data_IF_004178754131
#
_entry.id   IF_004178754131
#
_cell.length_a   1.000
_cell.length_b   1.000
_cell.length_c   1.000
_cell.angle_alpha   90.00
_cell.angle_beta   90.00
_cell.angle_gamma   90.00
#
_symmetry.space_group_name_H-M   'P 1'
#
loop_
_entity.id
_entity.type
_entity.pdbx_description
1 polymer ?
#
# COMPACT_ATOMS: atom_id res chain seq x y z
N UNK A 1 12.39 95.02 -38.62
CA UNK A 1 11.57 95.20 -36.99
C UNK A 1 11.74 93.40 -36.33
N UNK A 2 11.72 92.98 -35.49
CA UNK A 2 12.22 92.33 -34.57
C UNK A 2 12.17 90.80 -34.18
N UNK A 3 13.51 90.69 -34.36
CA UNK A 3 13.61 89.76 -32.58
C UNK A 3 13.10 88.72 -32.56
N UNK A 4 13.59 87.17 -32.09
CA UNK A 4 13.28 86.89 -30.70
C UNK A 4 14.32 85.25 -31.05
N UNK A 5 14.94 85.32 -30.15
CA UNK A 5 15.81 84.82 -29.06
C UNK A 5 15.64 83.17 -29.26
N UNK A 6 16.76 82.28 -29.01
CA UNK A 6 16.94 80.63 -29.39
C UNK A 6 17.04 80.32 -28.03
N UNK A 7 16.06 79.24 -27.52
CA UNK A 7 16.30 78.75 -25.86
C UNK A 7 16.45 77.38 -26.31
N UNK A 8 17.67 76.89 -26.28
CA UNK A 8 18.03 75.19 -26.29
C UNK A 8 18.05 74.83 -24.87
N UNK A 9 17.09 73.93 -24.58
CA UNK A 9 16.87 72.66 -23.72
C UNK A 9 17.50 71.70 -23.80
N UNK A 10 18.54 71.30 -23.22
CA UNK A 10 18.99 70.00 -22.75
C UNK A 10 17.68 69.60 -22.15
N UNK A 11 17.42 68.06 -22.68
CA UNK A 11 16.84 67.02 -21.85
C UNK A 11 17.46 66.02 -21.99
N UNK A 12 18.02 65.22 -20.98
CA UNK A 12 18.75 64.36 -20.70
C UNK A 12 17.99 63.43 -20.22
N UNK A 13 17.46 62.26 -21.56
CA UNK A 13 16.93 60.77 -21.65
C UNK A 13 17.46 59.96 -20.70
N UNK A 14 16.82 59.91 -19.02
CA UNK A 14 17.41 58.88 -18.75
C UNK A 14 16.53 57.68 -18.87
N UNK A 15 17.19 56.51 -19.95
CA UNK A 15 16.77 54.92 -19.97
C UNK A 15 16.69 54.30 -18.77
N UNK A 16 15.75 54.04 -18.38
CA UNK A 16 15.34 53.38 -17.05
C UNK A 16 15.25 51.62 -17.76
N UNK A 17 16.44 51.41 -17.95
CA UNK A 17 16.18 49.47 -18.11
C UNK A 17 15.70 49.04 -16.85
N UNK A 18 13.83 48.53 -17.07
CA UNK A 18 12.79 48.09 -16.82
C UNK A 18 13.45 46.19 -17.17
N UNK A 19 14.05 46.08 -16.13
CA UNK A 19 14.46 44.57 -16.08
C UNK A 19 13.00 43.96 -15.66
N UNK A 20 12.32 43.47 -16.56
CA UNK A 20 10.71 42.32 -16.76
C UNK A 20 11.83 41.22 -16.25
N UNK A 21 12.22 40.79 -14.71
CA UNK A 21 12.08 39.75 -14.19
C UNK A 21 10.54 39.14 -14.77
N UNK A 22 10.95 38.05 -16.21
CA UNK A 22 9.35 37.70 -16.15
C UNK A 22 10.07 36.01 -15.14
N UNK A 23 9.02 36.33 -14.01
CA UNK A 23 8.85 35.46 -13.33
C UNK A 23 7.99 33.86 -14.04
N UNK A 24 8.97 32.72 -14.73
CA UNK A 24 8.03 31.93 -15.13
C UNK A 24 7.46 31.10 -14.07
N UNK A 25 6.43 31.69 -14.00
CA UNK A 25 5.68 30.87 -13.33
C UNK A 25 5.66 28.89 -14.06
N UNK A 26 6.34 28.41 -13.36
CA UNK A 26 6.42 26.96 -13.95
C UNK A 26 5.19 26.57 -13.62
N UNK A 27 4.30 26.45 -14.33
CA UNK A 27 2.90 25.42 -13.80
C UNK A 27 3.75 24.14 -13.43
N UNK A 28 2.44 24.50 -11.94
CA UNK A 28 2.78 23.38 -11.22
C UNK A 28 2.46 21.93 -11.86
N UNK A 29 3.19 21.16 -11.50
CA UNK A 29 2.82 19.40 -12.32
C UNK A 29 2.04 18.70 -11.47
N UNK A 30 0.98 18.59 -11.93
CA UNK A 30 0.47 17.58 -10.90
C UNK A 30 0.64 16.23 -11.46
N UNK A 31 0.44 15.28 -10.57
CA UNK A 31 0.74 13.97 -10.75
C UNK A 31 -0.61 12.95 -10.24
N UNK A 32 -0.87 11.89 -10.38
CA UNK A 32 -2.28 11.54 -9.97
C UNK A 32 -1.35 10.62 -9.17
N UNK A 33 -1.83 10.29 -7.50
CA UNK A 33 -1.81 8.87 -7.14
C UNK A 33 -3.18 7.98 -6.55
N UNK A 34 -3.12 6.74 -6.81
CA UNK A 34 -3.69 5.55 -7.03
C UNK A 34 -3.69 4.88 -5.43
N UNK A 35 -4.81 4.89 -4.68
CA UNK A 35 -4.74 3.87 -3.48
C UNK A 35 -6.32 3.11 -2.75
N UNK A 36 -6.00 2.37 -2.54
CA UNK A 36 -7.18 1.12 -2.39
C UNK A 36 -8.09 1.62 -1.32
N UNK A 37 -7.54 2.30 -0.16
CA UNK A 37 -8.14 3.59 0.74
C UNK A 37 -8.02 4.65 1.01
N UNK A 38 -8.88 5.09 1.60
CA UNK A 38 -9.05 6.73 1.67
C UNK A 38 -8.53 7.06 3.16
N UNK A 39 -7.93 8.28 3.21
CA UNK A 39 -7.79 9.10 4.32
C UNK A 39 -8.14 8.75 5.97
N UNK A 40 -8.94 8.47 5.54
CA UNK A 40 -9.62 7.37 7.09
C UNK A 40 -8.81 6.39 7.22
N UNK A 41 -8.11 6.10 6.40
CA UNK A 41 -6.72 4.72 7.23
C UNK A 41 -5.61 5.19 6.95
N UNK A 42 -4.38 4.51 7.34
CA UNK A 42 -3.42 4.66 7.39
C UNK A 42 -2.92 4.74 6.16
N UNK A 43 -3.33 3.86 5.20
CA UNK A 43 -2.81 3.62 4.25
C UNK A 43 -3.07 4.67 2.63
N UNK A 44 -4.65 5.23 3.10
CA UNK A 44 -4.90 6.86 2.87
C UNK A 44 -3.76 7.53 3.04
N UNK A 45 -3.73 7.37 4.24
CA UNK A 45 -3.06 8.75 4.75
C UNK A 45 -1.47 9.24 4.35
N UNK A 46 -0.95 7.30 4.19
CA UNK A 46 0.32 7.61 3.40
C UNK A 46 0.62 8.04 2.32
N UNK A 47 -0.31 8.16 1.31
CA UNK A 47 -0.50 8.83 0.32
C UNK A 47 -0.99 10.18 0.19
N UNK A 48 -1.26 10.91 1.06
CA UNK A 48 -1.78 11.86 1.53
C UNK A 48 -0.06 13.08 2.20
N UNK A 49 0.43 11.65 2.51
CA UNK A 49 1.64 12.21 3.67
C UNK A 49 2.84 12.73 2.58
N UNK A 50 2.75 11.60 1.26
CA UNK A 50 3.33 11.50 0.61
C UNK A 50 3.20 13.09 -0.40
N UNK A 51 2.25 12.97 -1.07
CA UNK A 51 1.56 14.56 -1.63
C UNK A 51 1.80 15.21 -0.96
N UNK A 52 1.69 16.05 0.77
CA UNK A 52 2.44 16.59 1.36
C UNK A 52 3.49 17.55 1.03
N UNK A 53 4.75 16.41 1.84
CA UNK A 53 5.61 16.78 1.88
C UNK A 53 6.88 17.07 -0.44
N UNK A 54 6.02 16.34 -0.81
CA UNK A 54 6.48 16.43 -2.26
C UNK A 54 6.35 18.06 -2.40
N UNK A 55 4.59 18.27 -2.29
CA UNK A 55 4.24 19.80 -2.57
C UNK A 55 5.28 20.83 -1.86
N UNK A 56 5.47 20.33 -0.34
CA UNK A 56 5.99 21.37 0.33
C UNK A 56 7.62 21.66 -0.09
N UNK A 57 8.61 19.93 0.13
CA UNK A 57 9.70 20.38 -0.52
C UNK A 57 10.10 20.95 -2.21
N UNK A 58 9.32 20.55 -3.11
CA UNK A 58 9.01 20.97 -4.34
C UNK A 58 8.84 22.63 -4.42
N UNK A 59 8.59 23.26 -2.96
CA UNK A 59 7.80 24.31 -3.49
C UNK A 59 6.37 24.74 -4.15
N UNK A 60 6.08 24.01 -3.84
CA UNK A 60 4.72 24.05 -5.35
C UNK A 60 4.58 23.59 -6.53
N UNK A 61 6.35 23.22 -6.90
CA UNK A 61 6.54 22.50 -8.58
C UNK A 61 5.91 21.30 -9.05
N UNK A 62 5.50 20.93 -7.86
CA UNK A 62 5.25 19.33 -7.46
C UNK A 62 4.07 19.15 -6.95
N UNK A 63 2.60 18.71 -7.28
CA UNK A 63 1.45 18.83 -6.46
C UNK A 63 1.28 17.07 -7.10
N UNK A 64 0.35 16.63 -5.80
CA UNK A 64 0.40 15.02 -6.34
C UNK A 64 -1.47 14.78 -6.02
N UNK A 65 -2.09 14.63 -6.60
CA UNK A 65 -3.58 14.33 -6.35
C UNK A 65 -3.72 12.69 -5.96
N UNK A 66 -4.48 12.55 -4.37
CA UNK A 66 -4.94 11.41 -3.96
C UNK A 66 -5.98 10.78 -4.50
N UNK A 67 -6.37 9.81 -5.32
CA UNK A 67 -7.18 9.13 -6.06
C UNK A 67 -7.63 8.20 -5.07
N UNK A 68 -8.39 7.81 -3.80
CA UNK A 68 -9.13 7.09 -3.24
C UNK A 68 -9.52 5.96 -3.90
N UNK A 69 -9.98 4.36 -3.37
CA UNK A 69 -11.01 3.37 -3.45
C UNK A 69 -10.79 2.65 -4.79
N UNK A 70 -9.58 2.72 -5.20
CA UNK A 70 -8.96 2.51 -6.89
C UNK A 70 -9.98 2.89 -7.84
N UNK A 71 -10.31 4.36 -7.76
CA UNK A 71 -11.32 4.71 -8.88
C UNK A 71 -10.62 4.95 -9.86
N UNK A 72 -9.06 5.00 -10.02
CA UNK A 72 -8.88 5.62 -11.38
C UNK A 72 -8.63 4.42 -12.04
N UNK A 73 -8.96 2.82 -11.38
CA UNK A 73 -9.41 1.45 -12.09
C UNK A 73 -10.66 0.76 -11.87
N UNK A 74 -11.86 1.79 -11.40
CA UNK A 74 -13.36 1.58 -11.66
C UNK A 74 -13.50 0.53 -9.99
N UNK A 75 -12.50 0.56 -9.28
CA UNK A 75 -12.82 0.21 -7.92
C UNK A 75 -12.04 -1.46 -8.02
N UNK A 76 -11.45 -1.64 -9.07
CA UNK A 76 -10.48 -3.01 -9.07
C UNK A 76 -9.37 -2.56 -8.67
N UNK A 77 -9.03 -3.24 -7.63
CA UNK A 77 -7.71 -2.84 -7.27
C UNK A 77 -6.68 -3.45 -8.01
N UNK A 78 -6.85 -4.92 -8.73
CA UNK A 78 -5.73 -5.74 -8.83
C UNK A 78 -4.97 -5.20 -10.64
N UNK A 79 -5.99 -4.39 -11.01
CA UNK A 79 -5.88 -3.59 -12.66
C UNK A 79 -4.44 -2.29 -11.56
N UNK A 80 -4.76 -1.87 -10.48
CA UNK A 80 -3.53 -0.69 -10.53
C UNK A 80 -2.32 -0.55 -10.97
N UNK A 81 -1.72 -1.86 -10.69
CA UNK A 81 -0.16 -1.89 -11.10
C UNK A 81 -0.55 -2.23 -12.33
N UNK A 82 -0.97 -2.68 -13.74
CA UNK A 82 -1.34 -2.58 -15.58
C UNK A 82 -1.83 -1.25 -15.27
N UNK A 83 -2.58 -0.36 -14.76
CA UNK A 83 -2.59 0.91 -14.98
C UNK A 83 -1.73 1.90 -14.78
N UNK A 84 -0.92 2.22 -13.63
CA UNK A 84 0.18 2.63 -13.45
C UNK A 84 1.46 2.65 -14.86
N UNK A 85 1.48 1.17 -14.74
CA UNK A 85 2.63 0.48 -16.31
C UNK A 85 2.50 1.45 -17.21
N UNK A 86 1.41 1.40 -17.65
CA UNK A 86 0.47 1.86 -19.14
C UNK A 86 1.10 3.26 -18.65
N UNK A 87 1.02 4.52 -17.63
CA UNK A 87 0.63 5.36 -17.52
C UNK A 87 -0.60 6.04 -17.49
N UNK A 88 -1.79 5.50 -17.51
CA UNK A 88 -3.15 6.09 -16.60
C UNK A 88 -2.99 5.91 -15.71
N UNK A 89 -1.83 6.10 -14.32
CA UNK A 89 -2.07 6.49 -13.39
C UNK A 89 -0.49 6.83 -13.08
N UNK A 90 0.09 8.07 -12.67
CA UNK A 90 1.42 8.42 -12.45
C UNK A 90 2.12 7.88 -11.17
N UNK A 91 1.49 7.63 -10.23
CA UNK A 91 2.27 7.26 -8.95
C UNK A 91 0.91 5.76 -8.24
N UNK A 92 1.04 5.45 -6.97
CA UNK A 92 0.43 4.32 -6.34
C UNK A 92 0.74 4.16 -5.06
N UNK A 93 0.08 4.20 -4.05
CA UNK A 93 0.65 3.66 -2.87
C UNK A 93 -0.26 2.54 -2.96
N UNK A 94 0.77 1.28 -2.85
CA UNK A 94 0.02 0.00 -3.32
C UNK A 94 0.52 -0.91 -2.34
N UNK A 95 -0.51 -2.29 -2.38
CA UNK A 95 -0.27 -3.24 -1.50
C UNK A 95 0.62 -4.39 -2.66
N UNK A 96 1.60 -5.06 -1.65
CA UNK A 96 2.13 -6.02 -2.41
C UNK A 96 0.88 -7.55 -2.82
N UNK A 97 0.15 -7.43 -2.14
CA UNK A 97 -1.58 -8.59 -2.40
C UNK A 97 -1.72 -8.15 -3.68
N UNK A 98 -2.27 -6.84 -4.06
CA UNK A 98 -2.56 -6.46 -5.39
C UNK A 98 -2.11 -6.40 -6.21
N UNK A 99 -0.79 -6.61 -6.17
CA UNK A 99 0.60 -6.29 -7.63
C UNK A 99 0.94 -7.51 -7.74
N UNK A 100 0.47 -8.79 -7.08
CA UNK A 100 1.22 -10.20 -7.12
C UNK A 100 0.76 -10.58 -8.14
N UNK A 101 -0.84 -10.51 -8.74
CA UNK A 101 -1.31 -11.49 -10.19
C UNK A 101 0.11 -11.27 -11.52
N UNK A 102 1.11 -9.86 -11.52
CA UNK A 102 1.52 -8.96 -12.55
C UNK A 102 3.04 -9.00 -12.20
N UNK A 103 3.29 -9.35 -10.54
CA UNK A 103 5.17 -9.26 -10.15
C UNK A 103 4.47 -10.56 -8.98
N UNK A 104 4.93 -11.59 -9.75
CA UNK A 104 4.88 -13.39 -9.00
C UNK A 104 5.98 -13.06 -7.62
N UNK A 105 6.68 -12.08 -7.30
CA UNK A 105 8.04 -12.12 -6.71
C UNK A 105 7.35 -11.28 -5.34
N UNK A 106 6.28 -10.61 -5.03
CA UNK A 106 5.33 -10.16 -4.36
C UNK A 106 4.60 -11.36 -3.70
N UNK A 107 4.16 -12.30 -4.45
CA UNK A 107 3.75 -13.03 -3.37
C UNK A 107 4.92 -13.91 -1.89
N UNK A 108 5.76 -13.49 -2.23
CA UNK A 108 6.32 -13.80 -0.97
C UNK A 108 6.00 -13.32 0.46
N UNK A 109 5.41 -11.97 0.35
CA UNK A 109 4.93 -11.38 1.65
C UNK A 109 3.36 -12.22 1.90
N UNK A 110 2.84 -12.88 0.94
CA UNK A 110 1.94 -13.63 1.12
C UNK A 110 1.65 -15.27 1.56
N UNK A 111 3.53 -15.82 1.51
CA UNK A 111 3.27 -17.18 2.20
C UNK A 111 3.11 -17.26 3.21
N UNK A 112 1.89 -18.29 3.79
CA UNK A 112 1.66 -18.35 5.34
C UNK A 112 2.34 -18.58 6.27
N UNK A 113 2.57 -17.69 7.23
CA UNK A 113 3.34 -17.85 8.70
C UNK A 113 4.70 -18.09 8.02
N UNK A 114 5.32 -17.14 6.68
CA UNK A 114 6.41 -16.99 6.63
C UNK A 114 7.23 -15.85 7.31
N UNK A 115 6.45 -14.79 7.64
CA UNK A 115 7.21 -13.29 8.80
C UNK A 115 6.25 -13.37 10.02
N UNK A 116 6.65 -14.29 10.97
CA UNK A 116 6.15 -14.19 12.49
C UNK A 116 5.72 -12.90 12.99
N UNK A 117 6.68 -11.55 12.55
CA UNK A 117 6.42 -10.47 12.99
C UNK A 117 6.96 -9.82 12.75
N UNK A 118 7.34 -7.99 12.80
CA UNK A 118 7.45 -6.88 12.40
C UNK A 118 9.18 -7.02 12.22
N UNK A 119 9.56 -7.41 12.75
CA UNK A 119 11.09 -7.43 12.38
C UNK A 119 11.29 -8.41 11.65
N UNK A 120 10.87 -9.46 11.14
CA UNK A 120 10.81 -10.37 10.11
C UNK A 120 10.32 -9.75 8.73
N UNK A 121 9.56 -8.54 9.00
CA UNK A 121 9.00 -7.93 7.78
C UNK A 121 9.76 -6.56 7.45
N UNK A 122 10.37 -5.91 8.52
CA UNK A 122 11.44 -5.29 8.35
C UNK A 122 13.00 -6.27 7.96
N UNK A 123 13.54 -7.01 8.56
CA UNK A 123 14.44 -7.81 8.00
C UNK A 123 14.56 -7.97 6.33
N UNK A 124 13.41 -8.28 6.22
CA UNK A 124 13.02 -8.83 4.82
C UNK A 124 13.24 -7.77 3.39
N UNK A 125 12.02 -6.55 3.76
CA UNK A 125 12.02 -5.20 3.36
C UNK A 125 13.38 -4.49 2.79
N UNK A 126 14.22 -4.43 4.17
CA UNK A 126 15.40 -3.80 4.28
C UNK A 126 16.69 -4.54 3.37
N UNK A 127 16.39 -5.62 3.39
CA UNK A 127 17.45 -6.15 2.76
C UNK A 127 17.70 -6.95 1.50
N UNK A 128 18.52 -8.16 1.03
CA UNK A 128 18.74 -8.11 -0.40
C UNK A 128 17.11 -9.21 -1.07
N UNK A 129 16.24 -9.65 -0.06
CA UNK A 129 15.04 -9.69 -1.00
C UNK A 129 14.45 -8.18 -1.36
N UNK A 130 13.93 -7.39 -0.72
CA UNK A 130 13.83 -6.49 -0.74
C UNK A 130 14.40 -5.78 -1.77
N UNK A 131 15.57 -5.70 -2.22
CA UNK A 131 16.04 -5.16 -3.42
C UNK A 131 15.58 -6.20 -4.56
N UNK A 132 15.70 -7.90 -4.53
CA UNK A 132 15.26 -8.16 -5.39
C UNK A 132 13.57 -8.10 -5.92
N UNK A 133 12.48 -7.67 -5.12
CA UNK A 133 11.55 -7.40 -5.16
C UNK A 133 11.46 -5.93 -5.86
N UNK A 134 12.18 -5.10 -5.58
CA UNK A 134 12.43 -3.49 -6.12
C UNK A 134 12.81 -3.53 -7.57
N UNK A 135 13.91 -4.67 -8.06
CA UNK A 135 14.37 -4.92 -9.28
C UNK A 135 13.44 -5.69 -10.48
N UNK A 136 12.76 -6.73 -9.34
CA UNK A 136 12.02 -7.29 -10.19
C UNK A 136 10.37 -5.98 -10.82
N UNK A 137 10.15 -5.05 -9.55
CA UNK A 137 8.96 -4.13 -10.61
C UNK A 137 9.58 -3.10 -11.51
N UNK A 138 11.08 -2.68 -11.06
CA UNK A 138 11.64 -1.75 -11.81
C UNK A 138 11.57 -2.92 -13.28
N UNK A 139 11.75 -3.18 -13.48
CA UNK A 139 11.99 -3.99 -14.74
C UNK A 139 10.77 -4.60 -15.69
N UNK A 140 9.28 -4.24 -14.92
CA UNK A 140 7.95 -4.24 -15.41
C UNK A 140 7.79 -2.72 -15.71
N UNK A 141 8.52 -1.64 -15.34
CA UNK A 141 8.08 -0.05 -16.31
C UNK A 141 7.51 0.76 -14.76
N UNK A 142 8.10 0.19 -13.60
CA UNK A 142 7.00 0.49 -12.36
C UNK A 142 8.24 1.02 -11.67
N UNK A 143 8.62 2.27 -10.93
CA UNK A 143 10.34 2.76 -10.02
C UNK A 143 9.58 2.63 -8.72
N UNK A 144 10.00 1.73 -8.05
CA UNK A 144 9.18 1.75 -6.72
C UNK A 144 10.37 2.46 -5.76
N UNK A 145 9.83 2.96 -4.32
CA UNK A 145 10.80 3.96 -4.14
C UNK A 145 10.85 3.70 -2.65
N UNK A 146 9.93 3.45 -2.02
CA UNK A 146 10.01 2.80 -0.24
C UNK A 146 8.91 2.17 -0.53
N UNK A 147 8.90 1.24 0.92
CA UNK A 147 7.91 0.72 1.46
C UNK A 147 6.91 1.66 2.41
N UNK A 148 6.02 1.02 2.71
CA UNK A 148 4.69 1.40 3.54
C UNK A 148 4.39 -0.23 4.13
N UNK A 149 3.39 -0.67 5.03
CA UNK A 149 2.72 -0.98 6.16
C UNK A 149 1.36 -1.47 6.37
N UNK A 150 0.32 -1.98 5.51
CA UNK A 150 -1.09 -2.10 5.52
C UNK A 150 -1.22 -3.31 7.38
N UNK A 151 -0.45 -3.42 7.32
CA UNK A 151 0.10 -4.49 8.82
C UNK A 151 -0.53 -6.19 8.48
N UNK A 152 -0.27 -7.03 9.77
CA UNK A 152 -0.59 -8.45 9.57
C UNK A 152 -2.18 -8.41 9.66
N UNK A 153 -2.54 -9.27 8.65
CA UNK A 153 -3.95 -9.71 8.35
C UNK A 153 -4.56 -10.57 9.30
N UNK A 154 -5.46 -10.32 9.95
CA UNK A 154 -6.38 -11.37 10.82
C UNK A 154 -7.73 -11.60 10.53
N UNK A 155 -8.20 -12.60 10.80
CA UNK A 155 -9.33 -13.60 10.14
C UNK A 155 -10.90 -13.07 10.88
N UNK A 156 -11.70 -12.33 10.12
CA UNK A 156 -12.93 -12.29 11.12
C UNK A 156 -14.00 -13.04 10.40
N UNK A 157 -15.15 -13.15 10.96
CA UNK A 157 -16.42 -14.12 10.87
C UNK A 157 -17.20 -13.84 11.22
N UNK A 158 -18.62 -14.37 11.22
CA UNK A 158 -19.96 -14.36 11.73
C UNK A 158 -20.14 -15.56 12.30
N UNK A 159 -19.79 -16.62 12.17
CA UNK A 159 -20.13 -17.96 12.55
C UNK A 159 -19.17 -17.96 13.93
N UNK A 160 -18.54 -17.85 14.15
CA UNK A 160 -17.94 -18.21 15.54
C UNK A 160 -16.60 -18.56 15.64
N UNK A 161 -15.63 -18.69 17.30
CA UNK A 161 -14.51 -18.52 17.34
C UNK A 161 -13.80 -19.40 16.10
N UNK A 162 -12.16 -18.89 15.87
CA UNK A 162 -11.76 -19.96 14.93
C UNK A 162 -10.33 -20.55 16.01
N UNK A 163 -9.98 -21.61 16.03
CA UNK A 163 -9.10 -22.09 16.85
C UNK A 163 -8.33 -22.86 15.80
N UNK A 164 -9.22 -23.92 15.02
CA UNK A 164 -8.37 -25.08 14.41
C UNK A 164 -8.39 -24.78 12.94
N UNK A 165 -7.99 -25.09 12.41
CA UNK A 165 -8.02 -25.03 10.30
C UNK A 165 -9.70 -25.69 10.23
N UNK A 166 -9.90 -27.21 11.33
CA UNK A 166 -11.05 -27.51 11.05
C UNK A 166 -12.57 -26.44 11.78
N UNK A 167 -12.01 -25.42 12.05
CA UNK A 167 -13.23 -24.30 12.21
C UNK A 167 -13.63 -23.28 10.76
N UNK A 168 -12.72 -23.52 10.10
CA UNK A 168 -12.70 -22.96 8.83
C UNK A 168 -13.59 -23.62 8.10
N UNK A 169 -13.99 -25.31 7.56
CA UNK A 169 -14.38 -26.27 7.04
C UNK A 169 -15.91 -25.56 6.71
N UNK A 170 -15.67 -25.30 5.14
CA UNK A 170 -17.12 -24.69 4.30
C UNK A 170 -17.57 -23.12 4.53
N UNK A 171 -16.53 -22.45 5.15
CA UNK A 171 -16.80 -20.96 5.57
C UNK A 171 -16.49 -20.21 4.26
N UNK A 172 -17.02 -19.64 3.91
CA UNK A 172 -17.08 -18.68 2.52
C UNK A 172 -16.26 -17.65 2.88
N UNK A 173 -15.00 -17.52 2.65
CA UNK A 173 -13.81 -16.54 2.99
C UNK A 173 -14.39 -15.56 2.34
N UNK A 174 -14.17 -14.39 1.92
CA UNK A 174 -14.03 -13.73 1.06
C UNK A 174 -12.30 -13.23 1.28
N UNK A 175 -12.02 -13.42 0.10
CA UNK A 175 -10.35 -13.29 -0.34
C UNK A 175 -9.83 -11.89 -1.10
N UNK A 176 -8.56 -11.36 -1.14
CA UNK A 176 -8.28 -10.74 -2.34
C UNK A 176 -8.24 -11.12 -3.52
N UNK A 177 -8.02 -10.26 -4.33
CA UNK A 177 -7.46 -11.03 -6.15
C UNK A 177 -6.25 -11.55 -6.21
N UNK A 178 -5.55 -12.53 -5.73
CA UNK A 178 -4.66 -12.95 -5.35
C UNK A 178 -5.00 -14.62 -5.47
N UNK A 179 -4.54 -15.43 -6.30
CA UNK A 179 -5.05 -17.21 -6.01
C UNK A 179 -4.12 -17.72 -5.26
N UNK A 180 -3.14 -17.19 -4.98
CA UNK A 180 -2.49 -17.55 -3.57
C UNK A 180 -3.06 -17.80 -2.44
N UNK A 181 -3.99 -16.37 -2.24
CA UNK A 181 -5.18 -16.59 -1.40
C UNK A 181 -6.25 -17.35 -1.33
N UNK A 182 -6.54 -17.89 -2.26
CA UNK A 182 -7.67 -18.77 -2.65
C UNK A 182 -7.01 -20.36 -2.09
N UNK A 183 -5.40 -20.56 -2.65
CA UNK A 183 -4.95 -21.67 -2.48
C UNK A 183 -5.21 -22.04 -0.43
N UNK A 184 -4.63 -20.97 -0.19
CA UNK A 184 -3.96 -20.87 1.16
C UNK A 184 -5.74 -21.13 2.08
N UNK A 185 -6.86 -20.03 1.99
CA UNK A 185 -8.27 -20.31 2.25
C UNK A 185 -8.66 -22.23 1.69
N UNK A 186 -8.41 -22.43 0.69
CA UNK A 186 -8.81 -23.93 0.53
C UNK A 186 -8.10 -25.02 1.12
N UNK A 187 -6.72 -24.44 1.34
CA UNK A 187 -5.83 -25.47 1.95
C UNK A 187 -6.39 -25.82 3.50
N UNK A 188 -6.88 -24.40 3.97
CA UNK A 188 -7.49 -24.77 4.96
C UNK A 188 -9.11 -25.22 5.44
N UNK A 189 -9.54 -25.93 4.37
CA UNK A 189 -10.78 -26.37 4.20
C UNK A 189 -12.10 -25.45 3.92
N UNK A 190 -11.52 -23.81 4.06
CA UNK A 190 -12.23 -23.01 3.91
C UNK A 190 -13.24 -22.87 1.93
N UNK A 191 -14.09 -22.06 2.46
CA UNK A 191 -14.92 -22.13 0.30
C UNK A 191 -14.29 -20.91 0.01
N UNK A 192 -12.79 -20.32 -0.35
CA UNK A 192 -12.68 -18.66 -0.76
C UNK A 192 -13.58 -18.03 -1.87
N UNK A 193 -13.89 -17.08 -1.93
CA UNK A 193 -14.56 -16.03 -2.87
C UNK A 193 -13.70 -14.70 -2.91
N UNK A 194 -13.26 -14.84 -4.25
CA UNK A 194 -12.46 -13.72 -4.36
C UNK A 194 -13.16 -12.29 -4.94
N UNK A 195 -12.97 -11.50 -4.35
CA UNK A 195 -13.99 -9.77 -4.60
C UNK A 195 -12.93 -8.45 -4.24
N UNK A 196 -13.24 -7.17 -5.18
CA UNK A 196 -12.70 -6.44 -4.48
C UNK A 196 -12.95 -5.68 -3.35
N UNK A 197 -12.36 -5.10 -2.72
CA UNK A 197 -12.79 -4.25 -1.52
C UNK A 197 -13.90 -3.51 -1.20
N UNK A 198 -14.43 -2.92 -2.54
CA UNK A 198 -15.76 -2.14 -2.73
C UNK A 198 -17.04 -3.17 -2.80
N UNK A 199 -16.99 -4.56 -3.13
CA UNK A 199 -17.45 -5.31 -2.74
C UNK A 199 -17.71 -6.31 -1.76
N UNK A 200 -16.63 -6.11 -1.01
CA UNK A 200 -16.59 -6.90 -0.06
C UNK A 200 -17.40 -6.82 1.16
N UNK A 201 -17.60 -5.32 1.51
CA UNK A 201 -18.35 -4.96 2.93
C UNK A 201 -19.97 -5.38 2.48
N UNK A 202 -20.51 -5.42 1.31
CA UNK A 202 -21.87 -5.35 0.77
C UNK A 202 -22.27 -7.41 1.11
N UNK A 203 -21.13 -7.75 0.35
CA UNK A 203 -21.52 -9.29 0.80
C UNK A 203 -21.18 -9.54 1.68
N UNK A 204 -20.51 -8.85 2.83
CA UNK A 204 -20.52 -9.42 4.57
C UNK A 204 -21.98 -9.05 4.74
N UNK A 205 -22.42 -7.89 4.51
CA UNK A 205 -23.64 -7.39 4.70
C UNK A 205 -24.86 -8.47 4.48
N UNK A 206 -24.44 -8.59 3.95
CA UNK A 206 -26.00 -9.25 2.88
C UNK A 206 -25.74 -10.99 3.09
N UNK A 207 -24.43 -11.43 4.00
CA UNK A 207 -24.50 -13.00 4.54
C UNK A 207 -23.88 -13.82 3.28
N UNK A 208 -23.32 -13.08 1.86
CA UNK A 208 -22.81 -13.69 0.56
C UNK A 208 -21.46 -14.56 0.84
N UNK A 209 -20.99 -14.01 1.82
CA UNK A 209 -19.75 -14.37 2.49
C UNK A 209 -19.76 -14.35 4.23
N UNK A 210 -19.13 -15.30 5.06
CA UNK A 210 -19.58 -15.69 6.45
C UNK A 210 -18.28 -15.06 7.09
N UNK A 211 -17.03 -14.62 6.25
CA UNK A 211 -16.01 -13.81 6.85
C UNK A 211 -14.95 -13.14 5.78
N UNK A 212 -13.90 -12.45 6.05
CA UNK A 212 -13.10 -12.08 5.41
C UNK A 212 -11.65 -11.85 6.04
N UNK A 213 -10.76 -11.77 5.97
CA UNK A 213 -9.21 -11.21 6.06
C UNK A 213 -8.86 -9.71 6.12
N UNK A 214 -8.37 -9.24 7.05
CA UNK A 214 -7.16 -7.60 7.04
C UNK A 214 -6.96 -7.36 7.84
N UNK A 215 -6.04 -6.30 7.94
CA UNK A 215 -5.44 -5.91 9.12
C UNK A 215 -6.35 -5.01 10.26
N UNK A 216 -5.70 -4.94 11.58
CA UNK A 216 -6.79 -4.55 12.80
C UNK A 216 -7.33 -3.30 11.97
N UNK A 217 -6.18 -2.40 11.44
CA UNK A 217 -6.70 -1.27 10.54
C UNK A 217 -7.93 -0.88 10.30
N UNK A 218 -7.71 -1.87 9.04
CA UNK A 218 -8.98 -1.87 8.39
C UNK A 218 -10.11 -2.45 8.85
N UNK A 219 -10.36 -3.42 9.95
CA UNK A 219 -11.45 -4.10 10.58
C UNK A 219 -11.85 -2.79 11.66
N UNK A 220 -11.69 -1.85 12.10
CA UNK A 220 -11.69 -1.07 13.11
C UNK A 220 -12.01 0.23 12.31
N UNK A 221 -11.15 0.79 11.39
CA UNK A 221 -11.82 2.06 10.45
C UNK A 221 -13.13 1.30 9.71
N UNK A 222 -13.09 0.46 9.19
CA UNK A 222 -14.18 -0.07 8.04
C UNK A 222 -15.52 -0.25 9.07
N UNK A 223 -15.33 -0.30 10.37
CA UNK A 223 -16.30 -1.19 10.83
C UNK A 223 -16.85 -2.04 10.79
N UNK A 224 -16.09 -2.62 10.44
CA UNK A 224 -16.38 -4.56 10.07
C UNK A 224 -17.32 -5.53 11.16
N UNK A 225 -16.92 -5.14 11.97
CA UNK A 225 -18.03 -5.35 13.19
C UNK A 225 -19.31 -4.95 12.76
N UNK A 226 -19.96 -4.21 12.75
CA UNK A 226 -21.10 -3.47 12.01
C UNK A 226 -21.83 -3.96 10.87
N UNK A 227 -21.16 -5.19 10.20
CA UNK A 227 -21.48 -5.93 9.12
C UNK A 227 -21.85 -7.38 9.23
N UNK A 228 -21.89 -7.62 10.80
CA UNK A 228 -22.19 -8.80 11.38
C UNK A 228 -20.57 -10.09 11.59
N UNK A 229 -19.49 -9.07 11.43
CA UNK A 229 -18.15 -9.80 11.70
C UNK A 229 -17.89 -9.66 13.55
N UNK A 230 -18.69 -11.02 13.88
CA UNK A 230 -18.43 -10.48 15.71
C UNK A 230 -17.13 -11.08 16.16
N UNK A 231 -16.76 -12.21 15.67
CA UNK A 231 -15.41 -13.20 15.50
C UNK A 231 -14.00 -12.18 15.27
N UNK A 232 -13.26 -12.62 15.82
CA UNK A 232 -11.90 -11.91 15.27
C UNK A 232 -10.62 -13.02 15.87
N UNK A 233 -10.52 -13.60 15.05
CA UNK A 233 -8.73 -14.20 14.99
C UNK A 233 -7.55 -13.55 15.21
N UNK A 234 -6.95 -13.54 15.69
CA UNK A 234 -5.75 -13.39 16.14
C UNK A 234 -4.32 -14.39 15.39
N UNK A 235 -4.07 -14.23 14.44
CA UNK A 235 -3.10 -15.21 13.67
C UNK A 235 -2.04 -14.66 13.26
N UNK A 236 -2.05 -13.79 13.04
CA UNK A 236 -0.66 -12.89 11.79
C UNK A 236 0.09 -13.64 10.90
N UNK A 237 -0.90 -14.92 10.34
CA UNK A 237 -0.54 -15.48 9.06
C UNK A 237 -0.13 -14.85 7.74
N UNK A 238 0.23 -13.29 7.70
CA UNK A 238 0.66 -12.86 6.62
C UNK A 238 0.64 -11.15 6.78
N UNK A 239 1.99 -10.49 6.60
CA UNK A 239 1.63 -9.36 6.70
C UNK A 239 1.57 -8.90 5.82
N UNK A 240 0.75 -7.78 5.18
CA UNK A 240 0.49 -6.71 3.63
C UNK A 240 1.31 -5.41 3.52
N UNK A 241 2.76 -5.61 3.29
CA UNK A 241 3.45 -4.55 3.11
C UNK A 241 2.83 -3.36 1.54
N UNK A 242 3.26 -2.38 1.58
CA UNK A 242 3.09 -1.13 1.09
C UNK A 242 4.09 -0.69 -0.07
N UNK A 243 4.02 -0.42 -1.44
CA UNK A 243 4.50 -0.20 -1.99
C UNK A 243 4.76 1.18 -2.97
N UNK A 244 4.97 2.36 -2.55
CA UNK A 244 5.28 3.61 -3.01
C UNK A 244 6.09 3.78 -4.21
N UNK A 245 5.14 3.70 -5.61
CA UNK A 245 5.59 3.64 -6.45
C UNK A 245 5.13 4.73 -7.58
N UNK A 246 5.94 4.63 -8.84
CA UNK A 246 5.83 5.96 -9.89
C UNK A 246 5.91 5.40 -11.41
N UNK A 247 5.14 5.57 -12.15
CA UNK A 247 5.44 5.42 -13.86
C UNK A 247 6.90 5.29 -14.02
N UNK A 248 7.69 4.22 -15.01
CA UNK A 248 8.79 5.04 -15.05
C UNK A 248 8.80 6.45 -16.26
N UNK A 249 7.90 6.08 -16.71
CA UNK A 249 7.97 7.27 -17.90
C UNK A 249 7.73 8.84 -17.62
N UNK A 250 6.69 8.83 -16.41
CA UNK A 250 6.84 9.76 -15.16
C UNK A 250 7.78 10.42 -14.64
N UNK A 251 8.69 9.07 -14.38
CA UNK A 251 9.90 9.73 -13.28
C UNK A 251 10.80 9.32 -14.55
N UNK A 252 11.10 9.02 -15.79
CA UNK A 252 12.02 9.47 -16.81
C UNK A 252 11.85 10.91 -17.36
N UNK A 253 10.94 11.83 -17.23
CA UNK A 253 10.45 13.03 -17.35
C UNK A 253 10.84 14.05 -16.24
N UNK A 254 10.85 13.71 -14.95
CA UNK A 254 11.29 14.68 -14.28
C UNK A 254 12.82 14.77 -14.22
N UNK A 255 13.29 15.80 -13.71
CA UNK A 255 14.68 16.15 -13.56
C UNK A 255 15.29 15.76 -12.56
N UNK A 256 16.21 15.43 -11.64
CA UNK A 256 17.15 15.08 -10.75
C UNK A 256 16.58 15.28 -9.72
N UNK A 257 16.52 16.83 -9.17
CA UNK A 257 16.15 17.22 -8.32
C UNK A 257 14.76 16.66 -7.99
N UNK A 258 13.63 17.18 -8.96
CA UNK A 258 12.48 16.38 -8.48
C UNK A 258 12.45 15.10 -8.46
N UNK A 259 13.34 13.98 -9.00
CA UNK A 259 12.98 12.73 -8.52
C UNK A 259 13.67 12.62 -6.95
N UNK A 260 14.69 12.81 -6.80
CA UNK A 260 15.01 13.19 -5.40
C UNK A 260 14.20 13.57 -4.19
N UNK A 261 13.58 14.57 -4.88
CA UNK A 261 11.96 15.20 -3.67
C UNK A 261 11.21 14.09 -3.97
N UNK A 262 10.79 13.64 -4.58
CA UNK A 262 9.36 12.40 -4.85
C UNK A 262 10.30 10.95 -3.94
N UNK A 263 11.31 10.72 -3.98
CA UNK A 263 12.21 9.33 -3.11
C UNK A 263 12.37 10.35 -1.93
N UNK A 264 12.51 10.64 -1.41
CA UNK A 264 12.57 11.21 -0.13
C UNK A 264 11.40 11.56 0.40
N UNK A 265 10.80 12.13 0.12
CA UNK A 265 9.09 12.53 0.53
C UNK A 265 8.06 10.69 1.02
N UNK A 266 8.69 9.82 -0.32
CA UNK A 266 8.08 8.65 -0.32
C UNK A 266 8.82 7.54 0.71
N UNK A 267 9.82 7.98 1.17
CA UNK A 267 10.79 6.96 2.17
C UNK A 267 10.60 7.54 3.26
N UNK A 268 10.34 9.00 4.06
CA UNK A 268 9.98 9.84 4.91
C UNK A 268 7.73 9.71 5.17
N UNK A 269 7.39 9.59 4.31
CA UNK A 269 5.85 9.03 4.30
C UNK A 269 6.01 7.74 4.67
N UNK A 270 6.28 7.25 4.01
CA UNK A 270 6.55 5.51 4.10
C UNK A 270 7.18 4.76 5.69
N UNK A 271 8.10 5.33 6.49
CA UNK A 271 8.43 5.86 7.78
C UNK A 271 7.96 5.83 8.91
N UNK A 272 7.06 7.31 8.75
CA UNK A 272 5.64 7.39 9.27
C UNK A 272 4.52 7.10 9.29
N UNK A 273 4.25 5.98 7.98
CA UNK A 273 2.72 5.69 7.99
C UNK A 273 3.21 4.35 8.71
N UNK A 274 4.44 3.82 8.51
CA UNK A 274 4.49 2.02 9.57
C UNK A 274 4.74 2.18 10.86
N UNK A 275 5.31 3.51 11.25
CA UNK A 275 5.23 3.73 12.67
C UNK A 275 3.88 4.23 13.26
N UNK A 276 3.35 4.85 12.97
CA UNK A 276 1.54 5.27 13.02
C UNK A 276 0.47 3.94 13.32
N UNK A 277 1.01 3.14 12.20
CA UNK A 277 0.35 1.91 12.07
C UNK A 277 0.41 1.08 12.88
N UNK A 278 1.84 0.30 13.54
CA UNK A 278 2.37 -0.19 14.54
C UNK A 278 2.34 0.30 15.90
N UNK A 279 2.23 1.87 16.14
CA UNK A 279 1.96 2.39 17.60
C UNK A 279 0.15 2.25 17.87
N UNK A 280 -0.79 2.29 16.84
CA UNK A 280 -2.18 2.31 17.19
C UNK A 280 -2.77 0.23 17.38
N UNK A 281 -2.36 -0.29 16.89
CA UNK A 281 -2.91 -1.87 16.64
C UNK A 281 -3.14 -2.21 18.02
N UNK A 282 -2.66 -1.88 19.13
CA UNK A 282 -2.32 -2.18 20.53
C UNK A 282 -4.15 -1.59 20.54
N UNK A 283 -4.20 -0.36 20.46
CA UNK A 283 -5.25 0.51 21.02
C UNK A 283 -6.89 0.68 20.31
N UNK A 284 -6.44 -0.01 18.73
CA UNK A 284 -7.43 -0.33 17.98
C UNK A 284 -7.90 -1.97 18.03
N UNK A 285 -7.07 -2.78 18.64
CA UNK A 285 -7.42 -3.94 19.21
C UNK A 285 -8.27 -4.27 20.40
N UNK A 286 -7.95 -3.27 21.20
CA UNK A 286 -8.79 -3.05 22.27
C UNK A 286 -9.60 -1.91 22.42
N UNK A 287 -10.21 -1.41 21.44
CA UNK A 287 -11.78 -0.24 20.68
C UNK A 287 -12.26 -1.44 20.05
N UNK A 288 -11.79 -2.29 19.11
CA UNK A 288 -12.53 -3.88 18.92
C UNK A 288 -13.53 -4.29 19.93
N UNK A 289 -12.10 -4.99 20.61
CA UNK A 289 -12.94 -5.70 22.27
C UNK A 289 -13.87 -4.73 22.91
N UNK A 290 -13.88 -3.79 22.96
CA UNK A 290 -14.87 -2.75 23.52
C UNK A 290 -16.31 -2.91 22.55
N UNK A 291 -16.23 -3.01 21.68
CA UNK A 291 -17.42 -3.26 20.74
C UNK A 291 -18.17 -4.14 21.05
N UNK A 292 -17.51 -5.15 21.76
CA UNK A 292 -18.16 -6.44 22.26
C UNK A 292 -17.96 -7.71 20.66
N UNK A 293 -16.61 -7.48 20.11
CA UNK A 293 -16.04 -8.63 18.89
C UNK A 293 -15.18 -9.38 20.17
N UNK A 294 -15.75 -10.54 20.00
CA UNK A 294 -15.55 -12.15 20.51
C UNK A 294 -13.69 -12.00 19.57
N UNK A 295 -12.49 -11.54 20.32
CA UNK A 295 -10.96 -12.22 20.11
C UNK A 295 -10.35 -13.13 20.56
N UNK A 296 -10.35 -14.50 19.51
CA UNK A 296 -9.24 -15.44 19.85
C UNK A 296 -7.91 -14.89 19.31
N UNK A 297 -7.44 -15.48 20.31
CA UNK A 297 -5.91 -15.74 20.48
C UNK A 297 -5.69 -16.95 20.38
N UNK A 298 -4.70 -17.50 19.19
CA UNK A 298 -4.13 -18.38 19.67
C UNK A 298 -2.85 -18.80 20.62
N UNK A 299 -3.07 -20.34 20.59
CA UNK A 299 -1.99 -20.59 21.76
C UNK A 299 -0.92 -21.24 20.28
N UNK A 300 0.58 -21.59 21.12
CA UNK A 300 1.27 -22.11 20.48
C UNK A 300 1.18 -23.21 19.73
N UNK A 301 0.45 -24.59 20.20
CA UNK A 301 -0.15 -25.38 19.39
C UNK A 301 -1.14 -24.96 18.26
N UNK A 302 -2.12 -24.46 18.35
CA UNK A 302 -3.15 -23.75 17.41
C UNK A 302 -2.50 -23.50 16.21
N UNK A 303 -1.49 -22.05 16.61
CA UNK A 303 -0.93 -21.62 15.31
C UNK A 303 -0.19 -22.35 14.84
N UNK A 304 0.65 -23.67 15.17
CA UNK A 304 1.48 -24.63 14.75
C UNK A 304 0.01 -25.58 13.52
N UNK A 305 -0.88 -25.60 13.88
CA UNK A 305 -2.12 -26.57 13.42
C UNK A 305 -1.91 -25.84 11.78
N UNK A 306 -2.42 -24.35 12.13
CA UNK A 306 -2.55 -23.29 10.75
C UNK A 306 -1.63 -23.94 10.16
N UNK A 307 0.09 -23.75 10.36
CA UNK A 307 1.30 -23.68 9.97
C UNK A 307 1.26 -24.91 9.21
N UNK A 308 1.40 -26.13 9.96
CA UNK A 308 0.83 -27.53 9.00
C UNK A 308 -0.10 -27.49 8.07
N UNK A 309 -1.05 -26.95 7.89
CA UNK A 309 -2.32 -27.11 7.22
C UNK A 309 -2.09 -26.00 5.86
N UNK A 310 -0.96 -25.89 6.02
CA UNK A 310 -0.50 -24.53 4.78
C UNK A 310 0.70 -24.67 3.93
N UNK A 311 1.37 -25.97 4.59
CA UNK A 311 2.50 -26.75 4.14
C UNK A 311 2.49 -26.92 2.72
N UNK A 312 1.56 -26.88 2.21
CA UNK A 312 0.98 -27.55 0.72
C UNK A 312 1.50 -26.29 -0.05
N UNK A 313 0.73 -24.77 0.85
CA UNK A 313 0.73 -23.92 -0.25
C UNK A 313 2.52 -23.27 -0.59
N UNK A 314 3.14 -23.51 0.68
CA UNK A 314 4.72 -23.56 -0.02
C UNK A 314 5.18 -24.12 -1.07
N UNK A 315 4.98 -25.65 -1.19
CA UNK A 315 5.34 -26.74 -1.38
C UNK A 315 5.19 -26.17 -2.97
N UNK A 316 3.58 -25.42 -3.56
CA UNK A 316 3.38 -25.20 -4.92
C UNK A 316 3.87 -23.85 -5.33
N UNK A 317 4.13 -22.41 -4.06
CA UNK A 317 4.09 -21.19 -4.73
C UNK A 317 5.74 -20.81 -4.43
N UNK A 318 6.41 -21.41 -3.96
CA UNK A 318 7.96 -21.17 -3.49
C UNK A 318 8.40 -20.97 -5.21
N UNK A 319 8.46 -22.31 -5.94
CA UNK A 319 8.90 -22.40 -7.39
C UNK A 319 8.39 -21.01 -8.01
N UNK A 320 7.30 -20.64 -8.11
CA UNK A 320 6.74 -19.39 -8.93
C UNK A 320 6.92 -18.07 -7.99
N UNK A 321 7.30 -18.25 -6.81
CA UNK A 321 8.07 -16.69 -6.75
C UNK A 321 9.53 -16.38 -6.49
N UNK A 322 10.28 -17.51 -7.08
CA UNK A 322 11.31 -18.15 -6.97
C UNK A 322 12.48 -18.44 -5.70
N UNK A 323 12.44 -19.91 -5.36
CA UNK A 323 13.38 -20.30 -4.15
C UNK A 323 14.35 -19.50 -3.78
N UNK A 324 15.65 -18.90 -4.64
CA UNK A 324 16.63 -18.15 -4.00
C UNK A 324 15.80 -16.67 -3.22
N UNK A 325 14.74 -16.23 -4.00
CA UNK A 325 14.34 -15.21 -3.24
C UNK A 325 13.47 -15.85 -1.66
N UNK A 326 12.64 -16.91 -1.66
CA UNK A 326 12.18 -17.29 -0.80
C UNK A 326 13.26 -17.78 0.29
N UNK A 327 14.48 -18.35 -0.03
CA UNK A 327 15.62 -18.50 1.06
C UNK A 327 16.25 -17.69 1.58
N UNK A 328 16.32 -16.77 0.77
CA UNK A 328 17.19 -14.71 1.43
C UNK A 328 16.20 -14.40 2.40
N UNK A 329 15.03 -14.52 2.44
CA UNK A 329 13.79 -13.58 3.20
C UNK A 329 13.96 -14.68 4.61
N UNK A 330 13.83 -16.07 4.34
CA UNK A 330 13.91 -17.43 5.52
C UNK A 330 15.32 -16.89 6.29
N UNK A 331 16.38 -16.48 5.89
CA UNK A 331 17.37 -16.06 6.20
C UNK A 331 17.36 -14.95 6.93
N UNK A 332 17.02 -13.90 6.41
CA UNK A 332 16.63 -12.82 6.84
C UNK A 332 16.15 -12.66 8.03
N UNK A 333 14.68 -13.71 8.55
CA UNK A 333 14.13 -14.16 9.61
C UNK A 333 15.13 -14.57 10.42
N UNK A 334 15.92 -15.67 9.76
CA UNK A 334 16.55 -16.68 11.21
C UNK A 334 17.78 -15.51 11.89
N UNK A 335 18.27 -14.34 10.94
CA UNK A 335 19.25 -13.51 11.44
C UNK A 335 18.81 -12.45 12.48
N UNK A 336 17.49 -12.03 12.64
CA UNK A 336 17.27 -11.15 13.11
C UNK A 336 17.68 -10.93 14.54
#
# INVERSE_FOLDING_TARGET
MSSTSVFTKFAAGLAGAALLSAAFSAQARELSISTVLSDAFPWGQAAEKWAELVEERSEGRLTMRVYPNAQLVAGDQTREFSAMRSGLIDAAVGSTINWSPQVPELNLFSLPFLLPDEAAVDAVTGGAAGETIFAAIESRDVVPLAWGENGFRQLSNSRGAIAAPEDLEGLKIRVVGSPLFQDTFSALGADPTQMSWTDAQPALTTGAVDGQENPLSVFDVARIDQVGQEHLTLWNYMNDPLIFAVNRRVWESLDEADREILREAAVDAGEWEIAMTREQEAERLAAIRERGVEVTELNEAQYQAFVEATESVHQEWVPQIGEALVEAARQAVEAR
#
